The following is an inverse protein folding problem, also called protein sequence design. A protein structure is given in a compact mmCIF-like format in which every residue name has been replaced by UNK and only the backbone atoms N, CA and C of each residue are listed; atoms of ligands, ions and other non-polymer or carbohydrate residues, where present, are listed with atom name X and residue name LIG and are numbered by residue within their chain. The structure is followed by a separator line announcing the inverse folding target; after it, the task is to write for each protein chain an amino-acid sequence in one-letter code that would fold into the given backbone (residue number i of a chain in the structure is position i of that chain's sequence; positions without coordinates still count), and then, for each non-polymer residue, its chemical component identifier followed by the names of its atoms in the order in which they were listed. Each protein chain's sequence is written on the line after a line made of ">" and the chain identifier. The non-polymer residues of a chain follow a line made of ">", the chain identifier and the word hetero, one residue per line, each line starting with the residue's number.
data_IF_552983967086
#
_entry.id   IF_552983967086
#
_cell.length_a   1.000
_cell.length_b   1.000
_cell.length_c   1.000
_cell.angle_alpha   90.00
_cell.angle_beta   90.00
_cell.angle_gamma   90.00
#
_symmetry.space_group_name_H-M   'P 1'
#
loop_
_entity.id
_entity.type
_entity.pdbx_description
1 polymer ?
#
# COMPACT_ATOMS: atom_id res chain seq x y z
N UNK A 1 74.17 -8.92 21.52
CA UNK A 1 73.04 -8.01 22.04
C UNK A 1 72.73 -7.02 20.97
N UNK A 2 71.05 -7.17 20.93
CA UNK A 2 70.89 -6.02 20.08
C UNK A 2 68.85 -6.21 19.67
N UNK A 3 68.20 -4.84 20.45
CA UNK A 3 66.60 -5.23 20.67
C UNK A 3 66.20 -4.28 19.54
N UNK A 4 65.11 -5.61 19.02
CA UNK A 4 64.16 -5.36 18.21
C UNK A 4 62.98 -4.07 19.11
N UNK A 5 62.73 -2.86 18.38
CA UNK A 5 61.94 -2.34 19.26
C UNK A 5 60.06 -3.01 17.96
N UNK A 6 59.41 -3.09 18.80
CA UNK A 6 57.59 -3.35 18.40
C UNK A 6 57.60 -1.79 17.69
N UNK A 7 56.77 -1.18 16.63
CA UNK A 7 56.39 -0.38 16.44
C UNK A 7 54.77 -0.63 16.33
N UNK A 8 53.64 -0.55 17.23
CA UNK A 8 52.34 -0.66 17.51
C UNK A 8 51.63 0.28 16.23
N UNK A 9 51.28 -0.01 15.17
CA UNK A 9 50.14 0.15 14.29
C UNK A 9 48.64 0.42 14.97
N UNK A 10 47.98 1.94 15.74
CA UNK A 10 47.10 1.73 15.62
C UNK A 10 46.05 2.21 14.41
N UNK A 11 45.36 0.99 13.81
CA UNK A 11 44.20 1.06 12.99
C UNK A 11 42.69 2.21 13.52
N UNK A 12 42.82 3.81 13.65
CA UNK A 12 41.48 3.89 13.62
C UNK A 12 40.29 3.49 12.69
N UNK A 13 39.84 2.68 13.20
CA UNK A 13 38.49 2.38 12.08
C UNK A 13 37.24 3.80 12.25
N UNK A 14 37.36 4.60 11.34
CA UNK A 14 36.71 6.17 11.21
C UNK A 14 35.13 5.53 10.70
N UNK A 15 34.21 5.14 12.09
CA UNK A 15 33.20 4.76 11.22
C UNK A 15 32.47 5.65 10.23
N UNK A 16 32.20 5.93 9.09
CA UNK A 16 31.69 7.31 8.42
C UNK A 16 30.26 6.67 8.86
N UNK A 17 29.47 7.69 9.31
CA UNK A 17 28.29 7.82 9.36
C UNK A 17 27.51 8.05 8.02
N UNK A 18 27.28 8.28 6.90
CA UNK A 18 26.91 8.00 5.90
C UNK A 18 25.07 8.48 6.77
N UNK A 19 24.65 9.41 6.61
CA UNK A 19 23.21 9.74 6.89
C UNK A 19 22.44 9.69 5.85
N UNK A 20 21.46 8.47 6.37
CA UNK A 20 20.73 8.36 5.18
C UNK A 20 19.96 9.77 4.85
N UNK A 21 19.50 10.12 3.97
CA UNK A 21 18.23 11.17 3.30
C UNK A 21 17.26 10.81 3.44
N UNK A 22 16.34 10.95 4.51
CA UNK A 22 15.08 10.79 4.73
C UNK A 22 14.16 11.20 3.81
N UNK A 23 13.09 10.72 3.09
CA UNK A 23 12.20 11.34 2.43
C UNK A 23 11.46 12.36 3.66
N UNK A 24 11.54 13.48 2.15
CA UNK A 24 11.38 14.83 3.35
C UNK A 24 9.77 14.73 4.12
N UNK A 25 9.52 15.44 5.27
CA UNK A 25 8.15 15.23 6.29
C UNK A 25 6.87 15.86 5.91
N UNK A 26 7.33 16.30 4.43
CA UNK A 26 6.14 17.13 3.70
C UNK A 26 5.47 16.19 3.42
N UNK A 27 5.44 14.74 2.75
CA UNK A 27 4.67 13.79 2.26
C UNK A 27 3.79 13.32 3.81
N UNK A 28 4.56 12.87 4.57
CA UNK A 28 3.69 12.33 5.96
C UNK A 28 2.79 13.31 6.34
N UNK A 29 2.57 14.69 6.32
CA UNK A 29 1.82 15.40 6.99
C UNK A 29 0.97 16.36 6.02
N UNK A 30 0.87 15.79 4.62
CA UNK A 30 0.17 16.38 3.54
C UNK A 30 -0.75 15.44 2.66
N UNK A 31 -0.23 14.23 2.86
CA UNK A 31 -1.03 13.23 1.69
C UNK A 31 -2.24 12.98 2.23
N UNK A 32 -2.61 12.15 3.17
CA UNK A 32 -3.49 11.76 3.88
C UNK A 32 -4.62 12.64 3.69
N UNK A 33 -5.54 13.18 3.20
CA UNK A 33 -6.14 14.28 3.05
C UNK A 33 -7.27 14.80 4.10
N UNK A 34 -6.61 15.36 5.51
CA UNK A 34 -7.30 15.80 6.83
C UNK A 34 -8.61 17.03 5.99
N UNK A 35 -9.57 16.06 6.05
CA UNK A 35 -10.72 16.67 5.75
C UNK A 35 -12.30 16.17 6.14
N UNK A 36 -12.39 16.00 6.92
CA UNK A 36 -12.99 15.11 7.63
C UNK A 36 -14.50 15.69 7.82
N UNK A 37 -15.13 16.19 7.18
CA UNK A 37 -16.64 17.16 6.56
C UNK A 37 -17.66 16.32 5.50
N UNK A 38 -18.70 15.59 6.28
CA UNK A 38 -19.56 15.50 5.47
C UNK A 38 -20.54 15.83 4.39
N UNK A 39 -19.55 16.31 3.35
CA UNK A 39 -20.26 17.13 2.37
C UNK A 39 -21.75 16.81 1.67
N UNK A 40 -22.75 16.92 2.20
CA UNK A 40 -24.03 16.54 1.48
C UNK A 40 -23.58 17.62 0.36
N UNK A 41 -24.23 17.56 -0.74
CA UNK A 41 -24.49 18.34 -2.17
C UNK A 41 -24.70 19.75 -1.97
N UNK A 42 -24.33 20.76 -2.38
CA UNK A 42 -24.60 22.21 -2.78
C UNK A 42 -23.50 22.84 -3.91
N UNK A 43 -24.06 23.86 -4.44
CA UNK A 43 -23.54 24.24 -5.57
C UNK A 43 -22.88 25.68 -5.48
N UNK A 44 -22.09 26.20 -6.44
CA UNK A 44 -20.70 27.07 -6.00
C UNK A 44 -21.19 28.54 -5.26
N UNK A 45 -20.64 28.97 -4.24
CA UNK A 45 -20.78 30.74 -4.02
C UNK A 45 -20.06 31.89 -4.21
N UNK A 46 -20.30 33.34 -4.35
CA UNK A 46 -18.96 34.37 -4.35
C UNK A 46 -20.22 35.28 -4.75
N UNK A 47 -19.96 36.62 -3.79
CA UNK A 47 -19.74 36.87 -2.50
C UNK A 47 -20.70 37.67 -2.23
N UNK A 48 -20.16 38.16 -0.61
CA UNK A 48 -21.29 38.72 0.80
C UNK A 48 -20.99 40.27 0.01
N UNK A 49 -21.86 41.03 0.80
CA UNK A 49 -21.65 41.76 2.00
C UNK A 49 -22.90 41.78 2.74
N UNK A 50 -23.22 41.81 4.23
CA UNK A 50 -23.91 42.34 5.64
C UNK A 50 -24.36 43.59 5.88
N UNK A 51 -25.05 43.84 6.79
CA UNK A 51 -25.45 43.47 7.62
C UNK A 51 -27.72 43.38 7.68
N UNK A 52 -28.11 43.06 8.74
CA UNK A 52 -29.34 43.41 9.44
C UNK A 52 -29.82 42.81 10.28
N UNK A 53 -29.76 42.52 11.92
CA UNK A 53 -30.78 42.66 13.08
C UNK A 53 -32.33 41.82 13.00
N UNK A 54 -32.13 41.24 13.96
CA UNK A 54 -33.04 40.95 14.91
C UNK A 54 -34.23 39.47 15.05
N UNK A 55 -34.39 39.13 16.11
CA UNK A 55 -35.40 38.72 16.94
C UNK A 55 -35.84 36.82 17.01
N UNK A 56 -35.58 36.20 18.43
CA UNK A 56 -35.92 35.27 18.60
C UNK A 56 -37.27 35.08 19.15
N UNK A 57 -38.40 34.28 18.78
CA UNK A 57 -38.72 33.60 20.02
C UNK A 57 -38.93 32.01 19.87
N UNK A 58 -39.10 31.31 20.50
CA UNK A 58 -39.45 30.16 21.20
C UNK A 58 -40.59 30.13 22.31
N UNK A 59 -41.15 29.56 22.94
CA UNK A 59 -41.32 27.76 22.32
C UNK A 59 -42.41 27.19 22.50
N UNK A 60 -42.89 25.68 22.23
CA UNK A 60 -43.62 25.11 23.55
C UNK A 60 -43.78 23.67 23.14
N UNK A 61 -43.25 23.00 24.40
CA UNK A 61 -43.39 21.53 24.57
C UNK A 61 -45.06 21.12 24.53
N UNK A 62 -45.15 19.57 24.86
CA UNK A 62 -46.51 19.13 25.39
C UNK A 62 -46.20 17.40 25.03
N UNK A 63 -46.60 16.49 26.24
CA UNK A 63 -46.31 15.39 26.70
C UNK A 63 -46.99 14.11 26.79
N UNK A 64 -46.19 13.02 26.71
CA UNK A 64 -46.88 11.74 27.65
C UNK A 64 -48.08 11.32 27.12
N UNK A 65 -48.90 9.79 27.33
CA UNK A 65 -47.97 8.44 27.81
C UNK A 65 -48.83 7.15 27.65
N UNK A 66 -47.34 6.19 27.61
CA UNK A 66 -48.07 4.83 28.19
C UNK A 66 -49.54 3.72 27.73
N UNK A 67 -49.18 2.44 27.11
CA UNK A 67 -49.84 1.54 27.87
C UNK A 67 -49.58 0.12 27.28
N UNK A 68 -48.86 -0.95 27.79
CA UNK A 68 -48.81 -1.92 27.35
C UNK A 68 -49.71 -3.38 28.11
N UNK A 69 -49.67 -4.51 28.19
CA UNK A 69 -49.22 -5.83 27.41
C UNK A 69 -49.99 -6.70 26.39
N UNK A 70 -50.34 -7.68 26.23
CA UNK A 70 -49.45 -9.31 26.64
C UNK A 70 -49.34 -10.44 25.82
N UNK A 71 -48.36 -11.48 26.36
CA UNK A 71 -48.79 -12.71 25.48
C UNK A 71 -49.55 -13.70 24.44
N UNK A 72 -48.56 -13.80 23.72
CA UNK A 72 -48.10 -15.78 23.93
C UNK A 72 -49.23 -17.06 24.16
N UNK A 73 -49.67 -17.62 22.95
CA UNK A 73 -48.25 -18.52 22.70
C UNK A 73 -48.40 -19.20 21.02
N UNK A 74 -47.32 -20.04 20.52
CA UNK A 74 -47.52 -20.43 19.09
C UNK A 74 -47.68 -22.52 19.74
N UNK A 75 -47.96 -23.09 18.68
CA UNK A 75 -46.62 -23.99 18.25
C UNK A 75 -46.89 -24.94 16.90
N UNK A 76 -45.74 -24.98 16.74
CA UNK A 76 -45.76 -26.27 15.70
C UNK A 76 -45.71 -26.35 14.29
N UNK A 77 -44.76 -27.41 13.32
CA UNK A 77 -44.87 -27.59 12.13
C UNK A 77 -44.78 -28.78 11.59
N UNK A 78 -45.21 -29.45 10.84
CA UNK A 78 -45.06 -30.54 9.76
C UNK A 78 -44.35 -30.10 8.27
N UNK A 79 -44.25 -31.77 8.07
CA UNK A 79 -42.97 -31.76 6.67
C UNK A 79 -43.32 -32.60 5.93
N UNK A 80 -42.58 -33.17 4.55
CA UNK A 80 -42.38 -34.30 3.54
C UNK A 80 -44.14 -34.03 2.59
N UNK A 81 -43.81 -34.73 1.24
CA UNK A 81 -42.83 -35.72 1.12
C UNK A 81 -41.79 -35.69 -0.02
N UNK A 82 -40.58 -36.50 0.28
CA UNK A 82 -39.42 -36.85 -1.10
C UNK A 82 -40.17 -37.95 -2.17
N UNK A 83 -39.70 -37.95 -3.03
CA UNK A 83 -39.90 -39.01 -4.18
C UNK A 83 -38.11 -39.09 -4.98
N UNK A 84 -37.93 -40.60 -5.04
CA UNK A 84 -36.80 -41.43 -5.43
C UNK A 84 -36.76 -41.53 -6.89
N UNK A 85 -35.71 -41.11 -7.59
CA UNK A 85 -35.37 -42.37 -9.09
C UNK A 85 -34.20 -42.01 -9.02
N UNK A 86 -33.32 -43.57 -9.21
CA UNK A 86 -31.82 -43.38 -10.06
C UNK A 86 -31.41 -43.74 -11.06
N UNK A 87 -30.07 -43.64 -11.53
CA UNK A 87 -30.11 -42.78 -12.60
C UNK A 87 -29.64 -43.81 -13.71
N UNK A 88 -29.10 -43.48 -15.28
CA UNK A 88 -28.77 -43.66 -16.16
C UNK A 88 -27.64 -43.46 -17.21
N UNK A 89 -26.91 -44.29 -17.79
CA UNK A 89 -25.76 -43.53 -17.62
C UNK A 89 -25.08 -43.79 -19.42
N UNK A 90 -23.83 -43.02 -19.90
CA UNK A 90 -23.57 -42.69 -21.17
C UNK A 90 -24.00 -42.80 -22.36
N UNK A 91 -23.78 -41.15 -23.08
CA UNK A 91 -23.31 -41.12 -24.01
C UNK A 91 -22.27 -39.97 -24.65
N UNK A 92 -21.37 -40.65 -25.66
CA UNK A 92 -20.71 -39.48 -26.50
C UNK A 92 -20.10 -40.14 -27.03
N UNK A 93 -19.29 -39.36 -28.09
CA UNK A 93 -19.03 -38.11 -28.64
C UNK A 93 -19.35 -37.85 -29.98
N UNK A 94 -19.83 -36.62 -30.64
CA UNK A 94 -19.51 -36.45 -32.06
C UNK A 94 -19.00 -34.83 -31.91
N UNK A 95 -18.09 -34.00 -32.47
CA UNK A 95 -17.27 -33.47 -32.55
C UNK A 95 -17.18 -32.73 -33.71
N UNK A 96 -17.63 -30.89 -33.24
CA UNK A 96 -16.90 -30.08 -34.36
C UNK A 96 -17.05 -28.65 -33.38
N UNK A 97 -16.27 -27.82 -34.73
CA UNK A 97 -16.23 -26.21 -33.91
C UNK A 97 -15.83 -25.19 -33.15
N UNK A 98 -14.24 -25.77 -32.55
CA UNK A 98 -13.28 -24.33 -32.09
C UNK A 98 -14.73 -23.43 -31.52
N UNK A 99 -14.08 -22.77 -29.94
CA UNK A 99 -14.16 -21.57 -29.39
C UNK A 99 -12.44 -22.21 -28.49
N UNK A 100 -11.92 -20.84 -28.37
CA UNK A 100 -10.40 -20.78 -27.79
C UNK A 100 -10.87 -20.32 -26.15
N UNK A 101 -10.38 -21.03 -25.25
CA UNK A 101 -10.48 -20.89 -24.19
C UNK A 101 -9.77 -19.69 -23.47
N UNK A 102 -10.44 -19.09 -23.34
CA UNK A 102 -9.71 -17.36 -23.07
C UNK A 102 -9.91 -17.78 -21.14
N UNK A 103 -9.25 -18.37 -20.83
CA UNK A 103 -8.77 -18.85 -19.26
C UNK A 103 -6.97 -19.13 -19.44
N UNK A 104 -6.14 -18.93 -18.21
CA UNK A 104 -6.79 -18.29 -16.97
C UNK A 104 -6.64 -17.02 -16.49
N UNK A 105 -7.12 -16.21 -15.27
CA UNK A 105 -6.63 -15.18 -14.92
C UNK A 105 -5.48 -15.70 -13.50
N UNK A 106 -3.86 -16.00 -14.11
CA UNK A 106 -3.50 -16.93 -13.03
C UNK A 106 -3.26 -16.43 -11.13
N UNK A 107 -3.51 -17.00 -10.62
CA UNK A 107 -3.56 -16.88 -9.37
C UNK A 107 -2.02 -16.75 -9.06
N UNK A 108 -1.16 -16.21 -9.39
CA UNK A 108 0.39 -16.07 -9.20
C UNK A 108 0.74 -15.11 -8.26
N UNK A 109 0.63 -16.46 -6.71
CA UNK A 109 1.10 -16.65 -5.95
C UNK A 109 2.65 -16.55 -5.77
N UNK A 110 3.24 -17.71 -6.48
CA UNK A 110 4.67 -17.68 -7.05
C UNK A 110 5.08 -16.58 -7.34
N UNK A 111 6.28 -15.97 -6.62
CA UNK A 111 6.76 -14.88 -6.93
C UNK A 111 8.12 -15.23 -8.24
N UNK A 112 8.22 -14.13 -8.66
CA UNK A 112 9.10 -14.23 -10.42
C UNK A 112 10.04 -14.49 -10.29
N UNK A 113 10.95 -15.06 -11.40
CA UNK A 113 11.90 -14.93 -11.48
C UNK A 113 12.60 -13.77 -12.01
N UNK A 114 14.10 -12.92 -11.07
CA UNK A 114 13.84 -11.90 -10.97
C UNK A 114 15.33 -10.90 -10.78
N UNK A 115 16.40 -10.19 -10.34
CA UNK A 115 17.49 -10.36 -9.91
C UNK A 115 17.35 -9.87 -8.31
N UNK A 116 16.38 -9.46 -8.38
CA UNK A 116 15.72 -9.38 -6.34
C UNK A 116 14.50 -10.09 -6.14
N UNK A 117 14.58 -10.63 -5.62
CA UNK A 117 12.87 -11.61 -4.83
C UNK A 117 13.16 -11.65 -3.38
N UNK A 118 12.11 -11.36 -2.88
CA UNK A 118 11.78 -11.74 -1.23
C UNK A 118 10.55 -12.12 -1.06
N UNK A 119 10.34 -13.47 -0.51
CA UNK A 119 8.84 -13.93 -0.36
C UNK A 119 8.52 -14.30 1.30
N UNK A 120 9.49 -13.89 1.89
CA UNK A 120 8.84 -13.20 3.29
C UNK A 120 9.06 -15.51 4.26
N UNK A 121 9.10 -15.92 3.57
CA UNK A 121 9.26 -17.64 3.95
C UNK A 121 9.91 -17.68 5.26
N UNK A 122 10.53 -17.11 6.06
CA UNK A 122 11.06 -16.72 7.76
C UNK A 122 10.29 -16.12 8.77
N UNK A 123 9.70 -16.81 9.41
CA UNK A 123 8.91 -16.02 10.74
C UNK A 123 9.53 -15.19 11.29
N UNK A 124 9.24 -13.79 11.56
CA UNK A 124 9.71 -13.09 12.23
C UNK A 124 9.07 -12.11 13.35
N UNK A 125 9.22 -12.41 14.25
CA UNK A 125 8.11 -10.88 15.11
C UNK A 125 8.45 -9.92 15.22
N UNK A 126 7.37 -9.19 15.38
CA UNK A 126 7.73 -7.37 15.52
C UNK A 126 9.22 -6.56 16.42
N UNK A 127 9.98 -6.18 15.39
CA UNK A 127 11.38 -5.82 16.05
C UNK A 127 12.33 -6.85 16.00
N UNK A 128 11.98 -7.60 15.04
CA UNK A 128 13.17 -8.71 14.62
C UNK A 128 13.30 -8.65 13.24
N UNK A 129 12.45 -8.19 12.32
CA UNK A 129 12.09 -8.07 11.12
C UNK A 129 13.81 -7.91 9.94
N UNK A 130 13.75 -6.53 10.48
CA UNK A 130 15.12 -6.16 9.87
C UNK A 130 16.48 -6.60 9.80
N UNK A 131 16.58 -7.47 11.07
CA UNK A 131 17.60 -8.69 11.88
C UNK A 131 17.77 -10.06 11.02
N UNK A 132 16.65 -10.29 10.41
CA UNK A 132 16.20 -11.55 10.01
C UNK A 132 15.99 -11.38 8.29
N UNK A 133 15.49 -9.78 8.02
CA UNK A 133 15.40 -9.54 6.17
C UNK A 133 16.99 -8.25 6.01
N UNK A 134 18.27 -8.78 6.64
CA UNK A 134 18.96 -7.54 6.20
C UNK A 134 19.54 -7.34 5.19
N UNK A 135 19.50 -8.40 4.18
CA UNK A 135 19.01 -8.15 2.57
C UNK A 135 18.02 -7.77 1.96
N UNK A 136 16.92 -7.74 2.37
CA UNK A 136 15.59 -7.14 1.74
C UNK A 136 14.73 -6.60 2.29
N UNK A 137 15.14 -5.85 3.50
CA UNK A 137 14.40 -4.34 4.47
C UNK A 137 15.28 -3.91 5.07
N UNK A 138 15.23 -2.62 4.45
CA UNK A 138 15.80 -1.62 5.50
C UNK A 138 14.65 -0.50 5.47
N UNK A 139 14.47 -0.88 6.61
CA UNK A 139 13.06 0.03 7.68
C UNK A 139 13.82 1.76 8.08
N UNK A 140 12.91 2.15 7.88
CA UNK A 140 12.93 3.90 8.34
C UNK A 140 12.91 4.07 9.73
N UNK A 141 13.76 4.60 10.75
CA UNK A 141 14.22 4.54 12.32
C UNK A 141 13.04 4.85 12.91
N UNK A 142 12.50 4.45 14.06
CA UNK A 142 11.58 4.57 14.85
C UNK A 142 11.14 6.35 15.22
N UNK A 143 10.23 6.30 15.27
CA UNK A 143 9.79 7.81 15.27
C UNK A 143 10.38 9.16 14.00
N UNK A 144 10.67 7.93 12.53
CA UNK A 144 10.66 8.88 11.87
C UNK A 144 8.85 9.78 11.58
N UNK A 145 9.51 11.03 10.57
CA UNK A 145 8.14 11.61 10.49
C UNK A 145 7.18 11.76 12.12
N UNK A 146 7.43 11.17 12.98
CA UNK A 146 6.64 11.22 14.08
C UNK A 146 5.54 9.79 14.74
N UNK A 147 5.60 9.52 13.35
CA UNK A 147 4.00 8.59 13.09
C UNK A 147 5.03 6.78 12.61
N UNK A 148 6.25 6.79 11.97
CA UNK A 148 6.21 5.72 11.93
C UNK A 148 7.22 4.98 13.07
N UNK A 149 7.10 3.69 13.25
CA UNK A 149 7.53 3.22 14.42
C UNK A 149 7.21 1.23 13.74
N UNK A 150 8.07 0.86 12.41
CA UNK A 150 8.59 -0.36 12.09
C UNK A 150 8.96 -1.24 12.83
N UNK A 151 9.33 -0.72 13.88
CA UNK A 151 10.17 -2.22 14.81
C UNK A 151 8.78 -2.14 16.04
N UNK A 152 7.42 -1.85 16.10
CA UNK A 152 6.60 -1.84 16.54
C UNK A 152 5.22 -2.11 15.72
N UNK A 153 5.42 -2.23 14.36
CA UNK A 153 4.13 -2.46 13.63
C UNK A 153 4.55 -3.35 12.25
N UNK A 154 6.02 -4.17 12.21
CA UNK A 154 6.27 -4.64 10.97
C UNK A 154 6.35 -6.39 11.68
N UNK A 155 5.64 -7.11 11.39
CA UNK A 155 6.10 -8.99 11.57
C UNK A 155 6.50 -9.65 10.14
N UNK A 156 6.02 -11.01 10.05
CA UNK A 156 6.55 -11.69 9.24
C UNK A 156 6.11 -13.13 9.59
N UNK A 157 5.16 -13.49 8.94
CA UNK A 157 5.06 -15.07 9.20
C UNK A 157 3.83 -15.45 8.35
N UNK A 158 3.97 -16.82 7.87
CA UNK A 158 2.59 -17.39 7.23
C UNK A 158 3.38 -17.01 5.55
N UNK A 159 4.23 -16.87 4.91
CA UNK A 159 4.76 -16.56 4.02
C UNK A 159 4.60 -15.02 3.84
N UNK A 160 4.09 -14.40 4.56
CA UNK A 160 3.75 -12.75 4.13
C UNK A 160 4.50 -11.36 5.07
N UNK A 161 4.94 -10.42 4.43
CA UNK A 161 5.11 -9.61 5.57
C UNK A 161 3.74 -8.84 5.79
N UNK A 162 3.19 -8.47 7.48
CA UNK A 162 2.20 -8.29 8.30
C UNK A 162 2.64 -6.77 8.67
N UNK A 163 2.19 -5.85 8.06
CA UNK A 163 1.97 -4.48 8.72
C UNK A 163 0.42 -4.22 9.46
N UNK A 164 0.68 -4.10 11.00
CA UNK A 164 -0.74 -3.93 11.66
C UNK A 164 -1.22 -2.77 12.19
N UNK A 165 -2.40 -2.54 11.12
CA UNK A 165 -2.91 -0.98 11.39
C UNK A 165 -3.64 -0.29 12.43
N UNK A 166 -4.13 0.77 12.43
CA UNK A 166 -5.01 0.98 14.12
C UNK A 166 -4.26 0.68 15.17
N UNK A 167 -2.48 0.85 15.16
CA UNK A 167 -2.07 0.56 16.58
C UNK A 167 -1.77 1.73 17.31
N UNK A 168 -1.79 3.47 16.20
CA UNK A 168 -1.35 4.69 16.86
C UNK A 168 0.06 4.80 16.28
N UNK A 169 0.40 3.78 15.52
CA UNK A 169 2.12 3.98 14.67
C UNK A 169 1.90 3.14 13.61
N UNK A 170 2.45 4.19 12.38
CA UNK A 170 2.82 3.56 10.82
C UNK A 170 4.17 2.76 10.90
N UNK A 171 4.39 2.27 9.46
CA UNK A 171 5.36 1.74 9.14
C UNK A 171 6.17 2.62 7.64
N UNK A 172 6.88 2.86 7.56
CA UNK A 172 8.28 3.36 6.72
C UNK A 172 9.28 2.29 6.00
N UNK A 173 9.68 1.78 5.18
CA UNK A 173 10.94 1.56 4.99
C UNK A 173 11.62 0.92 3.40
N UNK A 174 12.22 0.73 2.95
CA UNK A 174 13.25 0.28 1.44
C UNK A 174 13.20 -1.34 1.51
N UNK A 175 12.88 -1.98 0.55
CA UNK A 175 13.18 -3.12 -0.14
C UNK A 175 14.25 -3.49 -0.68
N UNK A 176 15.10 -4.96 -0.09
CA UNK A 176 16.27 -4.75 -0.85
C UNK A 176 17.62 -4.72 0.12
N UNK A 177 18.49 -5.25 -0.40
CA UNK A 177 19.51 -5.17 0.68
C UNK A 177 20.04 -3.08 0.55
N UNK A 178 21.23 -3.06 1.76
CA UNK A 178 21.52 -2.13 2.71
C UNK A 178 23.10 -1.68 1.56
N UNK A 179 23.22 -2.42 0.39
CA UNK A 179 24.18 -2.25 -0.69
C UNK A 179 23.67 -1.79 -2.31
N UNK A 180 22.27 -2.29 -2.34
CA UNK A 180 22.09 -2.53 -3.72
C UNK A 180 20.00 -2.06 -3.55
N UNK A 181 19.65 -1.21 -2.62
CA UNK A 181 18.27 -0.91 -2.58
C UNK A 181 18.04 1.01 -2.63
N UNK A 182 19.04 1.59 -3.09
CA UNK A 182 19.08 2.82 -3.29
C UNK A 182 19.64 3.30 -4.54
N UNK A 183 20.28 2.76 -5.82
CA UNK A 183 20.51 3.43 -6.35
C UNK A 183 20.29 2.05 -8.26
N UNK A 184 18.91 1.80 -8.38
CA UNK A 184 18.25 1.53 -9.37
C UNK A 184 18.06 2.95 -10.09
N UNK A 185 18.77 2.41 -11.37
CA UNK A 185 17.93 3.35 -13.01
C UNK A 185 16.96 2.62 -14.25
N UNK A 186 15.83 2.83 -13.58
CA UNK A 186 14.97 2.04 -14.64
C UNK A 186 15.05 0.51 -14.12
N UNK A 187 14.39 -0.31 -14.67
CA UNK A 187 14.27 -1.74 -14.29
C UNK A 187 12.32 -2.15 -14.44
N UNK A 188 12.12 -2.98 -13.69
CA UNK A 188 10.89 -3.52 -13.41
C UNK A 188 10.65 -3.91 -11.68
N UNK A 189 9.52 -3.42 -11.42
CA UNK A 189 9.57 -2.88 -10.12
C UNK A 189 7.90 -3.62 -9.43
N UNK A 190 7.63 -4.74 -8.79
CA UNK A 190 6.54 -5.43 -8.50
C UNK A 190 6.27 -5.82 -6.99
N UNK A 191 5.04 -5.96 -6.69
CA UNK A 191 4.09 -5.92 -5.24
C UNK A 191 3.34 -6.80 -5.60
N UNK A 192 3.08 -8.14 -4.26
CA UNK A 192 1.87 -8.60 -4.42
C UNK A 192 1.65 -8.54 -3.10
N UNK A 193 0.34 -7.51 -2.97
CA UNK A 193 -0.12 -6.98 -1.73
C UNK A 193 -1.43 -6.87 -1.70
N UNK A 194 -1.94 -7.26 -0.14
CA UNK A 194 -3.70 -6.55 0.10
C UNK A 194 -4.03 -5.94 1.46
N UNK A 195 -4.89 -5.08 1.66
CA UNK A 195 -5.27 -5.18 3.49
C UNK A 195 -6.81 -5.63 3.54
N UNK A 196 -6.43 -6.04 4.70
CA UNK A 196 -8.04 -6.45 5.67
C UNK A 196 -7.86 -6.05 6.65
N UNK A 197 -9.01 -5.38 6.98
CA UNK A 197 -9.59 -3.94 7.29
C UNK A 197 -8.52 -2.47 7.44
N UNK A 198 -8.37 -1.85 8.39
CA UNK A 198 -7.32 -0.24 8.45
C UNK A 198 -8.16 0.61 7.99
N UNK A 199 -9.82 0.75 7.15
CA UNK A 199 -10.48 1.98 6.45
C UNK A 199 -10.30 3.11 7.49
N UNK A 200 -9.68 4.21 6.53
CA UNK A 200 -9.41 5.49 6.86
C UNK A 200 -7.59 5.42 7.13
N UNK A 201 -7.40 4.23 6.88
CA UNK A 201 -5.70 4.45 6.47
C UNK A 201 -5.32 4.10 5.26
N UNK A 202 -3.97 4.16 4.48
CA UNK A 202 -3.87 4.10 4.03
C UNK A 202 -2.40 3.31 3.39
N UNK A 203 -1.94 2.58 2.05
CA UNK A 203 -0.46 3.09 1.65
C UNK A 203 -0.09 3.27 0.44
N UNK A 204 1.32 3.76 0.22
CA UNK A 204 1.83 4.24 -0.57
C UNK A 204 3.59 4.16 -1.04
N UNK A 205 3.14 2.62 -2.05
CA UNK A 205 4.50 1.56 -2.38
C UNK A 205 4.80 2.75 -3.76
N UNK A 206 6.28 3.09 -3.86
CA UNK A 206 6.98 3.76 -4.75
C UNK A 206 8.41 4.16 -5.00
N UNK A 207 8.79 4.35 -6.09
CA UNK A 207 9.83 4.69 -6.01
C UNK A 207 10.21 6.43 -6.07
N UNK A 208 11.27 6.89 -5.24
CA UNK A 208 11.36 7.65 -4.68
C UNK A 208 12.67 7.82 -4.73
N UNK A 209 12.70 9.27 -5.19
CA UNK A 209 14.71 9.60 -5.91
C UNK A 209 15.63 9.44 -4.51
N UNK A 210 16.30 8.87 -4.60
CA UNK A 210 17.66 8.74 -3.42
C UNK A 210 18.35 10.08 -3.14
N UNK A 211 18.51 10.79 -3.57
CA UNK A 211 18.60 11.85 -3.93
C UNK A 211 17.59 12.80 -2.40
N UNK A 212 16.63 12.67 -2.56
CA UNK A 212 16.28 13.49 -1.31
C UNK A 212 15.10 14.41 -1.92
N UNK A 213 15.48 14.51 -3.65
CA UNK A 213 14.52 15.82 -4.25
C UNK A 213 13.21 14.96 -4.97
N UNK A 214 12.29 15.49 -4.09
CA UNK A 214 11.01 15.31 -5.25
C UNK A 214 10.44 15.70 -6.93
N UNK A 215 11.40 16.80 -7.38
CA UNK A 215 11.50 17.03 -8.40
C UNK A 215 12.52 15.88 -9.52
N UNK A 216 12.95 15.62 -8.72
CA UNK A 216 14.30 14.33 -9.05
C UNK A 216 12.94 12.82 -9.96
N UNK A 217 11.90 12.92 -9.46
CA UNK A 217 11.06 11.60 -9.92
C UNK A 217 10.41 11.04 -9.77
N UNK A 218 9.26 11.27 -8.40
CA UNK A 218 8.15 10.40 -7.57
C UNK A 218 7.53 9.59 -8.35
N UNK A 219 7.45 8.37 -8.24
CA UNK A 219 6.33 7.35 -8.82
C UNK A 219 5.79 6.64 -7.56
N UNK A 220 4.51 6.78 -7.34
CA UNK A 220 3.72 5.84 -6.41
C UNK A 220 2.71 4.81 -6.93
N UNK A 221 3.08 3.72 -6.56
CA UNK A 221 1.74 2.15 -7.01
C UNK A 221 2.21 1.23 -6.70
N UNK A 222 1.32 1.24 -5.88
CA UNK A 222 -0.29 1.25 -5.52
C UNK A 222 -0.07 2.25 -4.29
N UNK A 223 -1.07 3.32 -4.63
CA UNK A 223 -1.40 4.01 -3.54
C UNK A 223 -2.46 4.29 -3.80
N UNK A 224 -3.39 4.42 -2.56
CA UNK A 224 -4.64 4.57 -2.12
C UNK A 224 -4.91 4.45 -0.51
N UNK A 225 -6.22 4.61 0.39
CA UNK A 225 -6.93 4.46 1.70
C UNK A 225 -7.45 3.04 0.98
N UNK A 226 -7.32 2.18 1.99
CA UNK A 226 -7.72 0.89 1.81
C UNK A 226 -9.38 0.83 1.94
N UNK A 227 -10.14 1.40 1.94
CA UNK A 227 -11.54 1.37 1.92
C UNK A 227 -11.80 1.79 0.11
N UNK A 228 -10.85 1.97 -0.08
CA UNK A 228 -10.88 2.40 -2.16
C UNK A 228 -10.26 1.74 -2.57
N UNK A 229 -10.19 1.90 -4.03
CA UNK A 229 -9.23 1.68 -5.03
C UNK A 229 -7.81 2.07 -5.34
N UNK A 230 -6.99 1.29 -5.47
CA UNK A 230 -5.63 2.19 -5.74
C UNK A 230 -5.74 2.42 -6.67
N UNK A 231 -4.46 3.73 -6.90
CA UNK A 231 -4.15 4.14 -8.29
C UNK A 231 -2.46 4.61 -8.38
N UNK A 232 -1.80 4.47 -9.87
CA UNK A 232 -1.05 5.17 -9.87
C UNK A 232 -0.89 6.34 -9.78
N UNK A 233 0.52 7.24 -9.05
CA UNK A 233 0.50 8.39 -9.29
C UNK A 233 2.03 8.65 -9.64
N UNK A 234 1.95 9.64 -10.93
CA UNK A 234 2.76 9.95 -11.75
C UNK A 234 3.46 11.46 -11.60
N UNK A 235 4.43 11.74 -10.46
CA UNK A 235 4.50 13.47 -10.03
C UNK A 235 5.73 14.01 -11.04
N UNK A 236 5.02 15.21 -11.46
CA UNK A 236 5.94 15.91 -12.40
C UNK A 236 7.27 16.44 -11.25
N UNK A 237 8.33 16.12 -12.48
CA UNK A 237 9.84 16.97 -12.45
C UNK A 237 9.58 17.99 -12.09
N UNK A 238 9.28 19.23 -12.64
CA UNK A 238 9.28 20.44 -12.89
C UNK A 238 9.29 21.34 -11.28
N UNK A 239 10.52 21.42 -10.99
CA UNK A 239 10.74 22.22 -9.46
C UNK A 239 9.51 23.26 -8.85
N UNK A 240 9.05 22.93 -7.77
CA UNK A 240 8.00 23.52 -7.32
C UNK A 240 6.42 23.45 -7.78
N UNK A 241 6.46 22.26 -8.56
CA UNK A 241 5.40 21.89 -9.39
C UNK A 241 5.13 20.36 -8.77
N UNK A 242 5.61 19.60 -8.08
CA UNK A 242 6.11 18.29 -7.68
C UNK A 242 4.68 17.61 -7.40
N UNK A 243 3.85 18.21 -6.55
CA UNK A 243 1.83 17.39 -6.28
C UNK A 243 1.03 17.75 -7.53
N UNK A 244 1.23 18.04 -8.67
CA UNK A 244 0.91 18.23 -10.23
C UNK A 244 1.24 16.95 -10.53
N UNK A 245 0.53 15.88 -10.92
CA UNK A 245 0.54 14.10 -11.24
C UNK A 245 -0.40 14.05 -11.92
N UNK A 246 0.08 13.14 -13.18
CA UNK A 246 -0.89 12.08 -13.89
C UNK A 246 -1.28 10.72 -12.76
N UNK A 247 -2.87 10.92 -12.62
CA UNK A 247 -3.65 9.29 -11.70
C UNK A 247 -4.12 8.67 -12.69
N UNK A 248 -3.49 7.39 -12.08
CA UNK A 248 -4.34 6.11 -13.03
C UNK A 248 -4.84 5.10 -12.18
N UNK A 249 -5.84 5.24 -11.90
CA UNK A 249 -6.76 4.38 -11.06
C UNK A 249 -6.80 3.13 -11.64
N UNK A 250 -6.63 1.96 -10.46
CA UNK A 250 -6.39 0.46 -10.93
C UNK A 250 -7.38 0.12 -11.41
N UNK A 251 -8.76 0.25 -10.81
CA UNK A 251 -10.36 -0.65 -10.58
C UNK A 251 -10.35 -1.36 -10.08
N UNK A 252 -8.85 -2.11 -9.14
CA UNK A 252 -9.04 -3.23 -8.53
C UNK A 252 -9.45 -2.62 -6.74
N UNK A 253 -9.56 -3.74 -5.88
CA UNK A 253 -9.92 -3.72 -4.33
C UNK A 253 -8.43 -4.21 -3.79
N UNK A 254 -7.88 -3.38 -2.81
CA UNK A 254 -7.18 -3.07 -1.99
C UNK A 254 -7.60 -4.88 -0.77
N UNK A 255 -9.24 -5.12 -0.99
CA UNK A 255 -9.52 -6.38 -0.29
C UNK A 255 -8.75 -7.80 -0.71
N UNK A 256 -8.56 -7.60 -2.27
CA UNK A 256 -8.04 -9.03 -3.02
C UNK A 256 -6.90 -8.85 -3.05
N UNK A 257 -5.67 -10.20 -3.62
CA UNK A 257 -4.93 -10.30 -3.57
C UNK A 257 -4.23 -9.77 -5.19
N UNK A 258 -3.26 -8.53 -5.04
CA UNK A 258 -3.16 -8.03 -6.66
C UNK A 258 -1.96 -8.33 -6.59
N UNK A 259 -1.10 -8.14 -7.86
CA UNK A 259 0.02 -8.14 -8.40
C UNK A 259 -0.15 -6.64 -8.97
N UNK A 260 1.36 -5.31 -8.45
CA UNK A 260 1.13 -4.47 -9.23
C UNK A 260 2.60 -4.02 -9.35
N UNK A 261 2.78 -3.74 -10.79
CA UNK A 261 4.07 -3.57 -11.30
C UNK A 261 4.59 -2.04 -11.84
N UNK A 262 5.74 -1.56 -11.91
CA UNK A 262 5.76 -0.63 -12.46
C UNK A 262 6.84 -0.66 -13.37
N UNK A 263 7.19 -0.66 -15.05
CA UNK A 263 8.09 -1.25 -16.02
C UNK A 263 8.82 0.18 -16.10
N UNK A 264 9.69 0.59 -16.03
CA UNK A 264 10.54 1.65 -15.76
C UNK A 264 11.85 1.84 -16.65
N UNK A 265 11.81 2.62 -17.59
CA UNK A 265 12.79 3.05 -18.79
C UNK A 265 13.53 4.12 -18.85
N UNK A 266 14.34 4.58 -18.16
CA UNK A 266 15.08 5.61 -17.74
C UNK A 266 15.01 6.72 -19.10
N UNK A 267 14.43 7.92 -18.24
CA UNK A 267 14.11 9.09 -19.98
C UNK A 267 13.14 8.62 -20.52
N UNK A 268 12.85 7.36 -20.70
CA UNK A 268 11.88 7.37 -22.39
C UNK A 268 10.58 6.72 -21.71
N UNK A 269 10.19 6.04 -20.68
CA UNK A 269 8.49 5.77 -20.28
C UNK A 269 8.69 4.87 -18.61
N UNK A 270 7.08 5.32 -18.47
CA UNK A 270 6.96 4.52 -17.38
C UNK A 270 5.78 3.61 -17.70
N UNK A 271 5.30 2.59 -17.36
CA UNK A 271 3.91 1.62 -17.90
C UNK A 271 3.96 1.11 -16.28
N UNK A 272 2.38 1.16 -15.87
CA UNK A 272 1.85 0.66 -15.08
C UNK A 272 0.81 -0.72 -15.24
N UNK A 273 0.98 -1.79 -14.60
CA UNK A 273 -0.10 -2.58 -15.01
C UNK A 273 -0.56 -3.46 -13.48
N UNK A 274 -1.24 -3.91 -13.65
CA UNK A 274 -2.14 -4.66 -12.41
C UNK A 274 -2.56 -6.62 -12.85
N UNK A 275 -1.80 -7.39 -12.07
CA UNK A 275 -2.11 -8.53 -12.72
C UNK A 275 -1.70 -9.02 -14.02
N UNK A 276 -0.90 -8.35 -14.39
CA UNK A 276 0.06 -8.23 -15.86
C UNK A 276 -1.02 -7.32 -16.79
N UNK A 277 -1.97 -7.11 -16.74
CA UNK A 277 -2.64 -6.07 -17.78
C UNK A 277 -2.17 -4.40 -17.22
N UNK A 278 -1.54 -3.99 -18.87
CA UNK A 278 -1.31 -2.16 -18.62
C UNK A 278 -2.62 -1.54 -18.10
N UNK A 279 -2.41 -0.69 -17.14
CA UNK A 279 -3.45 0.41 -17.37
C UNK A 279 -2.85 1.76 -17.96
N UNK A 280 -2.47 1.79 -18.32
CA UNK A 280 -1.30 2.96 -19.13
C UNK A 280 0.22 3.12 -18.78
N UNK A 281 1.01 4.14 -19.85
CA UNK A 281 1.85 4.01 -19.87
C UNK A 281 2.59 5.99 -20.37
N UNK A 282 3.14 6.29 -19.75
CA UNK A 282 3.28 7.78 -19.31
C UNK A 282 5.03 7.49 -20.34
N UNK A 283 4.93 8.84 -20.58
CA UNK A 283 6.13 9.25 -21.65
C UNK A 283 6.50 10.92 -21.35
N UNK A 284 6.38 11.29 -20.60
CA UNK A 284 7.02 12.55 -19.74
C UNK A 284 7.19 12.48 -18.37
N UNK A 285 7.62 13.27 -17.65
CA UNK A 285 8.62 13.36 -16.45
C UNK A 285 8.72 12.09 -15.62
N UNK A 286 9.99 11.48 -17.05
CA UNK A 286 10.16 10.05 -16.59
C UNK A 286 11.39 10.12 -15.73
N UNK A 287 11.74 9.34 -14.75
CA UNK A 287 13.03 9.42 -13.94
C UNK A 287 14.01 9.27 -14.86
N UNK A 288 15.22 9.96 -14.37
CA UNK A 288 16.77 9.20 -15.29
C UNK A 288 18.13 8.70 -13.68
N UNK A 289 17.48 9.22 -12.58
CA UNK A 289 18.41 9.48 -11.75
C UNK A 289 18.18 8.17 -10.26
N UNK A 290 19.33 7.64 -10.02
CA UNK A 290 18.59 6.65 -8.36
C UNK A 290 17.69 6.55 -7.72
N UNK A 291 16.66 5.50 -7.62
CA UNK A 291 15.92 5.73 -6.87
C UNK A 291 15.88 4.53 -6.08
N UNK A 292 15.18 4.38 -5.28
CA UNK A 292 14.50 3.40 -4.04
C UNK A 292 12.94 2.67 -4.47
N UNK A 293 12.84 1.17 -4.07
CA UNK A 293 12.14 0.91 -3.72
C UNK A 293 11.07 0.82 -2.40
N UNK A 294 10.13 1.05 -2.50
CA UNK A 294 9.94 0.94 -0.79
C UNK A 294 8.42 1.67 -0.45
N UNK A 295 7.87 1.61 0.97
CA UNK A 295 6.51 1.68 0.98
C UNK A 295 5.96 2.59 2.50
N UNK A 296 5.34 3.24 2.31
CA UNK A 296 5.29 3.86 3.61
C UNK A 296 3.40 3.68 3.94
N UNK A 297 3.14 3.64 5.06
CA UNK A 297 1.93 3.67 5.36
C UNK A 297 1.44 4.55 6.77
N UNK A 298 0.19 5.30 6.84
CA UNK A 298 -0.56 5.82 8.08
C UNK A 298 -1.00 5.56 9.28
N UNK A 299 -0.86 5.91 10.65
CA UNK A 299 -1.31 5.56 11.76
C UNK A 299 -2.29 5.70 12.21
N UNK A 300 -3.99 6.34 11.28
CA UNK A 300 -4.91 7.42 11.66
C UNK A 300 -6.05 6.54 11.64
N UNK A 301 -6.28 5.52 10.40
CA UNK A 301 -7.73 4.58 10.47
C UNK A 301 -7.59 3.33 11.62
N UNK A 302 -8.92 3.04 11.10
CA UNK A 302 -9.24 1.45 11.78
C UNK A 302 -8.20 0.24 12.05
N UNK A 303 -8.66 -0.43 13.09
CA UNK A 303 -7.42 -1.57 12.51
C UNK A 303 -7.86 -2.73 11.49
N UNK A 304 -6.35 -3.58 11.60
CA UNK A 304 -6.80 -4.37 10.16
C UNK A 304 -5.07 -4.66 10.22
N UNK A 305 -4.48 -5.23 8.56
CA UNK A 305 -3.70 -5.50 8.58
C UNK A 305 -3.20 -5.44 7.01
N UNK A 306 -1.80 -4.47 6.90
CA UNK A 306 -1.41 -4.28 5.12
C UNK A 306 -0.47 -5.78 5.20
N UNK A 307 -0.88 -6.93 4.04
CA UNK A 307 -0.48 -7.98 3.81
C UNK A 307 0.72 -7.70 2.70
N UNK A 308 1.74 -8.72 2.44
CA UNK A 308 2.95 -8.34 1.49
C UNK A 308 2.92 -9.47 1.00
N UNK A 309 2.91 -10.77 -0.02
CA UNK A 309 3.13 -11.82 -0.12
C UNK A 309 4.69 -11.60 -0.74
N UNK A 310 4.90 -11.25 -1.97
CA UNK A 310 6.30 -11.08 -2.49
C UNK A 310 6.47 -9.29 -3.00
N UNK A 311 7.99 -9.14 -2.62
CA UNK A 311 8.28 -8.18 -3.59
C UNK A 311 9.85 -8.10 -4.52
N UNK A 312 9.64 -7.69 -5.53
CA UNK A 312 10.50 -8.39 -6.65
C UNK A 312 11.12 -7.07 -7.07
N UNK A 313 12.14 -7.49 -8.17
CA UNK A 313 12.93 -5.91 -9.00
C UNK A 313 13.63 -6.77 -9.60
N UNK A 314 13.99 -6.32 -10.81
CA UNK A 314 14.51 -6.47 -11.89
C UNK A 314 15.16 -5.18 -12.93
N UNK A 315 16.85 -5.72 -12.96
CA UNK A 315 17.92 -4.67 -13.99
C UNK A 315 18.06 -5.11 -15.07
#
# INVERSE_FOLDING_TARGET
>A
MSRRRAILAAATAGCLALGVPTASAASADSWWGWGGHRHGQHAPVTPTPTPSDTATPAPSDDEESDATPTETPAPTAEAAPIEDTTPTEAAEPEAEASAEPQNEVADTSAAPDASFVEDFTTDAVTGLVSRLYPQSWQPYPDGTSGIYAPSKTVSVHDGVMDVALGTGAGAAGTFGSSAGAWDHVGGSFSVRAKATGGDGNGAAFMLWPTSGTWSDGEIDFPEGNFEDSPSAFHHSMTPGKEADRVQIGTGVSWRDWHTYTVDWVPGESVTYSVDGKVLDTITHDVPTTPHRFMFQVGNWGDRGNLLIDWVSTTE
#
